data_IF_297574574679
#
_entry.id   IF_297574574679
#
_cell.length_a   1.000
_cell.length_b   1.000
_cell.length_c   1.000
_cell.angle_alpha   90.00
_cell.angle_beta   90.00
_cell.angle_gamma   90.00
#
_symmetry.space_group_name_H-M   'P 1'
#
loop_
_entity.id
_entity.type
_entity.pdbx_description
1 polymer ?
#
# COMPACT_ATOMS: atom_id res chain seq x y z
N UNK A 1 -12.05 -17.95 5.71
CA UNK A 1 -11.49 -18.75 6.81
C UNK A 1 -11.54 -18.26 7.85
N UNK A 2 -10.41 -16.96 7.56
CA UNK A 2 -10.10 -16.12 9.50
C UNK A 2 -11.52 -15.44 9.74
N UNK A 3 -11.80 -15.00 8.89
CA UNK A 3 -12.75 -13.74 9.35
C UNK A 3 -14.41 -14.52 9.71
N UNK A 4 -14.61 -15.41 8.99
CA UNK A 4 -15.95 -16.47 9.95
C UNK A 4 -15.44 -16.87 11.37
N UNK A 5 -13.92 -17.24 11.67
CA UNK A 5 -13.47 -17.68 13.01
C UNK A 5 -13.57 -16.21 13.86
N UNK A 6 -13.46 -15.07 13.82
CA UNK A 6 -13.17 -13.98 14.30
C UNK A 6 -14.53 -13.40 14.56
N UNK A 7 -15.41 -13.64 13.63
CA UNK A 7 -17.06 -13.85 13.60
C UNK A 7 -17.35 -14.32 15.10
N UNK A 8 -16.81 -15.70 14.97
CA UNK A 8 -17.71 -16.46 15.97
C UNK A 8 -16.94 -16.33 16.89
N UNK A 9 -15.81 -15.81 17.33
CA UNK A 9 -15.52 -15.58 18.71
C UNK A 9 -16.39 -14.02 19.11
N UNK A 10 -16.50 -13.34 18.46
CA UNK A 10 -17.14 -12.90 18.78
C UNK A 10 -18.36 -12.93 18.99
N UNK A 11 -19.22 -13.84 18.32
CA UNK A 11 -20.90 -13.94 18.92
C UNK A 11 -21.08 -15.12 20.16
N UNK A 12 -19.85 -15.43 20.55
CA UNK A 12 -19.06 -16.76 21.49
C UNK A 12 -19.03 -16.05 22.78
N UNK A 13 -18.21 -15.23 22.30
CA UNK A 13 -16.80 -14.46 23.80
C UNK A 13 -16.77 -12.92 23.89
N UNK A 14 -17.89 -12.30 23.12
CA UNK A 14 -17.49 -10.76 22.81
C UNK A 14 -16.17 -10.17 22.80
N UNK A 15 -15.53 -11.41 22.21
CA UNK A 15 -14.11 -10.86 21.38
C UNK A 15 -14.12 -9.88 20.06
N UNK A 16 -13.57 -8.72 20.93
CA UNK A 16 -13.77 -7.65 19.30
C UNK A 16 -12.18 -8.32 18.53
N UNK A 17 -12.60 -8.05 17.47
CA UNK A 17 -11.61 -8.55 16.38
C UNK A 17 -11.37 -6.72 15.34
N UNK A 18 -10.25 -7.37 14.53
CA UNK A 18 -10.06 -5.64 13.49
C UNK A 18 -9.43 -6.48 12.69
N UNK A 19 -10.15 -7.02 11.34
CA UNK A 19 -8.83 -7.31 9.81
C UNK A 19 -9.06 -6.36 9.11
N UNK A 20 -7.89 -5.79 8.68
CA UNK A 20 -7.33 -4.84 7.19
C UNK A 20 -7.29 -6.08 5.96
N UNK A 21 -7.96 -5.44 5.01
CA UNK A 21 -7.57 -5.98 3.66
C UNK A 21 -6.68 -4.84 2.67
N UNK A 22 -5.46 -5.11 2.75
CA UNK A 22 -4.80 -3.54 2.41
C UNK A 22 -4.58 -4.28 1.05
N UNK A 23 -4.79 -3.43 -0.22
CA UNK A 23 -4.54 -3.65 -1.45
C UNK A 23 -2.56 -3.36 -1.65
N UNK A 24 -1.99 -3.34 -3.08
CA UNK A 24 -0.71 -3.06 -2.95
C UNK A 24 -0.11 -2.14 -2.21
N UNK A 25 0.20 -2.85 -1.29
CA UNK A 25 1.64 -1.99 -0.25
C UNK A 25 2.79 -1.92 -0.82
N UNK A 26 3.16 -0.24 -0.60
CA UNK A 26 4.39 0.08 -1.05
C UNK A 26 5.23 0.79 0.21
N UNK A 27 6.35 1.76 -0.34
CA UNK A 27 7.26 1.65 0.84
C UNK A 27 8.13 1.53 1.51
N UNK A 28 9.05 1.95 2.60
CA UNK A 28 10.50 1.05 2.79
C UNK A 28 9.86 0.02 3.74
N UNK A 29 10.73 -1.03 2.75
CA UNK A 29 11.03 -2.42 3.46
C UNK A 29 9.69 -3.31 3.11
N UNK A 30 8.94 -2.94 2.22
CA UNK A 30 8.56 -3.90 1.35
C UNK A 30 8.84 -4.30 -0.13
N UNK A 31 10.37 -5.00 0.42
CA UNK A 31 10.51 -5.28 -0.78
C UNK A 31 10.20 -6.54 -1.36
N UNK A 32 9.69 -7.55 -0.66
CA UNK A 32 9.26 -9.06 -0.57
C UNK A 32 8.03 -9.13 -1.17
N UNK A 33 7.94 -10.51 -2.17
CA UNK A 33 6.15 -10.70 -2.42
C UNK A 33 6.22 -9.90 -3.93
N UNK A 34 4.78 -10.71 -4.70
CA UNK A 34 4.58 -10.61 -5.77
C UNK A 34 4.01 -9.11 -6.57
N UNK A 35 3.85 -8.32 -5.62
CA UNK A 35 3.29 -6.67 -5.40
C UNK A 35 4.38 -5.63 -5.21
N UNK A 36 5.62 -6.53 -4.67
CA UNK A 36 6.77 -5.30 -4.49
C UNK A 36 7.40 -3.82 -5.62
N UNK A 37 7.12 -4.94 -6.65
CA UNK A 37 7.41 -4.01 -7.75
C UNK A 37 7.68 -2.68 -7.69
N UNK A 38 6.67 -1.81 -7.14
CA UNK A 38 6.58 -0.20 -7.25
C UNK A 38 7.57 0.06 -5.58
N UNK A 39 8.19 -0.45 -4.66
CA UNK A 39 8.88 -0.38 -3.99
C UNK A 39 10.51 -0.49 -4.15
N UNK A 40 10.62 -2.19 -5.34
CA UNK A 40 12.01 -1.93 -5.94
C UNK A 40 12.13 -1.04 -7.19
N UNK A 41 11.02 -0.48 -7.65
CA UNK A 41 11.09 0.66 -8.76
C UNK A 41 11.70 2.08 -7.92
N UNK A 42 11.17 2.39 -6.54
CA UNK A 42 11.86 3.72 -5.85
C UNK A 42 13.02 3.13 -5.52
N UNK A 43 13.76 2.00 -4.96
CA UNK A 43 14.95 1.77 -4.50
C UNK A 43 15.72 1.73 -6.30
N UNK A 44 15.61 1.19 -6.83
CA UNK A 44 16.13 1.52 -8.12
C UNK A 44 16.21 2.60 -8.78
N UNK A 45 15.24 3.96 -8.64
CA UNK A 45 15.41 5.04 -8.89
C UNK A 45 16.69 5.87 -8.05
N UNK A 46 16.31 5.39 -6.67
CA UNK A 46 17.59 5.99 -5.92
C UNK A 46 18.61 5.45 -5.82
N UNK A 47 19.09 4.45 -6.68
CA UNK A 47 19.94 3.85 -6.87
C UNK A 47 20.47 4.14 -8.63
N UNK A 48 19.76 4.78 -9.06
CA UNK A 48 20.65 4.88 -10.40
C UNK A 48 20.49 4.12 -10.83
N UNK A 49 19.26 3.13 -10.92
CA UNK A 49 19.53 1.32 -11.68
C UNK A 49 18.50 1.70 -12.51
N UNK A 50 18.45 0.79 -13.74
CA UNK A 50 17.14 0.59 -14.95
C UNK A 50 16.26 -0.74 -13.92
N UNK A 51 14.95 -0.56 -13.95
CA UNK A 51 14.21 -1.38 -13.22
C UNK A 51 12.82 -1.61 -14.32
N UNK A 52 12.55 -3.13 -14.32
CA UNK A 52 11.45 -3.29 -14.67
C UNK A 52 9.96 -3.83 -13.64
N UNK A 53 9.38 -3.23 -13.28
CA UNK A 53 7.70 -3.21 -12.90
C UNK A 53 7.40 -4.62 -13.46
N UNK A 54 7.00 -6.03 -12.73
CA UNK A 54 6.68 -6.92 -13.18
C UNK A 54 5.55 -7.18 -13.39
N UNK A 55 4.79 -6.02 -13.24
CA UNK A 55 2.74 -6.20 -13.60
C UNK A 55 2.25 -4.65 -14.14
N UNK A 56 1.29 -4.49 -15.06
CA UNK A 56 0.51 -3.75 -15.66
C UNK A 56 -0.70 -3.34 -14.84
N UNK A 57 -1.35 -2.53 -15.18
CA UNK A 57 -2.87 -2.55 -14.95
C UNK A 57 -3.10 -1.14 -14.00
N UNK A 58 -4.36 -1.13 -13.71
CA UNK A 58 -5.08 -0.27 -11.94
C UNK A 58 -5.23 -1.06 -10.83
N UNK A 59 -4.62 -0.22 -9.97
CA UNK A 59 -4.62 -1.05 -8.47
C UNK A 59 -4.61 0.05 -7.64
N UNK A 60 -5.03 -0.45 -6.43
CA UNK A 60 -4.80 0.76 -5.12
C UNK A 60 -3.67 0.61 -4.35
N UNK A 61 -2.94 1.96 -4.94
CA UNK A 61 -1.39 1.58 -4.48
C UNK A 61 -1.63 2.41 -2.62
N UNK A 62 -0.90 1.57 -1.42
CA UNK A 62 -1.06 1.85 -0.32
C UNK A 62 0.27 2.22 0.34
N UNK A 63 0.06 3.39 1.12
CA UNK A 63 1.88 3.81 1.51
C UNK A 63 2.05 2.78 3.08
N UNK A 64 3.11 2.61 3.50
CA UNK A 64 3.13 1.67 4.07
C UNK A 64 3.16 2.26 5.62
N UNK A 65 3.02 3.88 5.68
CA UNK A 65 2.99 4.29 7.21
C UNK A 65 1.22 4.52 7.23
N UNK A 66 0.54 4.61 6.10
CA UNK A 66 -1.15 4.99 5.91
C UNK A 66 -1.54 3.52 6.67
N UNK A 67 -0.45 2.17 6.42
CA UNK A 67 -1.30 1.15 7.15
C UNK A 67 -0.79 1.03 8.71
N UNK A 68 0.18 1.58 8.88
CA UNK A 68 0.70 1.52 10.32
C UNK A 68 -0.20 2.12 11.30
N UNK A 69 -0.38 4.25 10.52
CA UNK A 69 -1.34 4.62 11.40
C UNK A 69 -2.44 3.94 11.30
N UNK A 70 -3.36 3.15 10.64
CA UNK A 70 -4.44 2.78 10.75
C UNK A 70 -4.55 1.52 11.99
N UNK A 71 -3.36 0.96 12.13
CA UNK A 71 -3.21 -0.12 13.27
C UNK A 71 -2.84 0.96 14.22
N UNK A 72 -2.26 1.46 14.42
CA UNK A 72 -2.28 2.41 15.31
C UNK A 72 -3.36 2.74 16.10
N UNK A 73 -3.95 3.48 15.28
CA UNK A 73 -5.05 4.15 15.82
C UNK A 73 -6.32 3.00 16.28
N UNK A 74 -6.42 1.78 15.67
CA UNK A 74 -7.18 0.94 15.69
C UNK A 74 -6.79 0.27 17.39
N UNK A 75 -5.52 0.16 17.90
CA UNK A 75 -5.34 -0.06 18.75
C UNK A 75 -5.56 0.73 20.15
N UNK A 76 -5.72 2.14 20.18
CA UNK A 76 -5.97 3.22 21.18
C UNK A 76 -7.83 3.20 20.77
N UNK A 77 -8.47 3.01 20.13
CA UNK A 77 -10.08 2.59 20.19
C UNK A 77 -10.67 2.00 19.22
N UNK A 78 -10.56 0.06 19.78
CA UNK A 78 -10.98 -0.90 19.25
C UNK A 78 -12.35 -0.81 18.85
N UNK A 79 -12.92 -0.86 17.86
CA UNK A 79 -14.49 -1.01 17.93
C UNK A 79 -14.77 -2.64 18.67
N UNK A 80 -16.05 -2.33 18.85
CA UNK A 80 -16.96 -3.38 19.26
C UNK A 80 -17.17 -4.24 17.86
N UNK A 81 -16.79 -5.81 18.08
CA UNK A 81 -17.36 -6.25 16.61
C UNK A 81 -16.30 -7.11 16.10
N UNK A 82 -16.33 -8.02 15.04
CA UNK A 82 -15.81 -8.22 14.29
C UNK A 82 -15.86 -7.96 12.82
N UNK A 83 -14.46 -6.75 13.15
CA UNK A 83 -14.62 -5.72 11.88
C UNK A 83 -13.68 -5.91 10.75
N UNK A 84 -14.40 -5.98 9.37
CA UNK A 84 -12.72 -5.94 7.97
C UNK A 84 -13.08 -4.63 8.04
N UNK A 85 -11.94 -4.05 7.27
CA UNK A 85 -11.54 -2.84 6.60
C UNK A 85 -11.05 -2.87 5.51
N UNK A 86 -11.15 -2.49 4.06
CA UNK A 86 -10.84 -2.47 3.10
C UNK A 86 -9.96 -1.43 3.02
N UNK A 87 -8.53 -1.58 3.26
CA UNK A 87 -7.44 -0.04 2.82
C UNK A 87 -7.07 0.16 1.54
N UNK A 88 -8.00 0.21 0.49
CA UNK A 88 -7.54 0.57 -0.73
C UNK A 88 -6.39 1.75 -1.33
N UNK A 89 -6.09 2.69 -0.52
CA UNK A 89 -5.35 3.81 -0.84
C UNK A 89 -5.31 4.33 -2.19
N UNK A 90 -4.87 4.85 -2.95
CA UNK A 90 -4.71 5.39 -4.37
C UNK A 90 -4.95 4.36 -5.56
N UNK A 91 -6.11 4.21 -5.67
CA UNK A 91 -6.22 4.14 -6.84
C UNK A 91 -5.62 4.27 -8.27
N UNK A 92 -4.72 4.44 -9.16
CA UNK A 92 -4.25 4.55 -10.53
C UNK A 92 -3.94 3.22 -11.10
N UNK A 93 -3.18 3.65 -12.11
CA UNK A 93 -2.55 2.66 -13.30
C UNK A 93 -0.66 3.11 -13.11
N UNK A 94 0.10 1.79 -13.28
CA UNK A 94 1.20 1.87 -13.31
C UNK A 94 1.90 2.69 -13.82
N UNK A 95 1.59 2.99 -15.14
CA UNK A 95 1.66 4.37 -15.97
C UNK A 95 2.08 5.85 -15.04
N UNK A 96 1.04 5.81 -14.00
CA UNK A 96 1.20 6.86 -13.10
C UNK A 96 2.54 6.72 -12.24
N UNK A 97 2.87 5.65 -11.64
CA UNK A 97 4.22 5.34 -10.86
C UNK A 97 5.12 6.05 -11.46
N UNK A 98 5.48 5.35 -12.52
CA UNK A 98 6.62 5.61 -13.74
C UNK A 98 6.73 6.94 -14.16
N UNK A 99 5.55 7.87 -14.41
CA UNK A 99 5.55 9.44 -14.62
C UNK A 99 6.59 10.49 -13.04
N UNK A 100 5.39 9.58 -12.53
CA UNK A 100 6.52 10.01 -10.91
C UNK A 100 8.12 10.32 -10.81
N UNK A 101 8.04 8.76 -10.83
CA UNK A 101 9.79 8.44 -11.28
C UNK A 101 10.89 9.17 -12.39
N UNK A 102 10.02 9.21 -13.41
CA UNK A 102 10.61 9.56 -14.76
C UNK A 102 11.02 11.00 -13.75
N UNK A 103 9.81 11.84 -12.96
CA UNK A 103 10.47 13.38 -12.96
C UNK A 103 11.59 13.46 -11.27
N UNK A 104 11.28 12.79 -10.60
CA UNK A 104 12.42 12.50 -10.00
C UNK A 104 13.68 12.19 -9.96
N UNK A 105 13.74 11.07 -10.90
CA UNK A 105 15.11 10.96 -11.41
C UNK A 105 15.53 10.91 -13.24
N UNK A 106 15.83 11.65 -13.93
CA UNK A 106 16.04 11.36 -15.33
C UNK A 106 17.34 10.29 -16.10
N UNK A 107 17.64 9.77 -14.86
CA UNK A 107 19.40 9.27 -15.38
C UNK A 107 19.06 7.75 -15.39
N UNK A 108 17.61 7.15 -14.59
CA UNK A 108 17.73 5.45 -14.98
C UNK A 108 16.09 5.73 -16.03
N UNK A 109 16.05 4.29 -16.62
CA UNK A 109 15.10 3.70 -17.31
C UNK A 109 14.30 2.98 -16.10
N UNK A 110 13.05 3.40 -15.91
CA UNK A 110 11.65 2.37 -14.95
C UNK A 110 10.86 2.11 -16.34
N UNK A 111 10.23 0.76 -16.32
CA UNK A 111 9.47 0.37 -16.95
C UNK A 111 8.62 -0.52 -16.70
N UNK A 112 7.31 -1.52 -17.46
CA UNK A 112 6.60 -2.38 -16.50
C UNK A 112 6.43 -3.55 -17.79
N UNK A 113 5.89 -4.71 -17.46
CA UNK A 113 5.89 -5.59 -18.01
C UNK A 113 4.20 -5.53 -18.35
N UNK A 114 3.49 -5.81 -19.61
CA UNK A 114 2.09 -6.16 -19.72
C UNK A 114 1.27 -6.82 -19.12
N UNK A 115 1.66 -8.21 -18.26
CA UNK A 115 1.14 -8.85 -17.40
C UNK A 115 0.12 -7.70 -16.31
N UNK A 116 -1.27 -7.82 -16.58
CA UNK A 116 -2.07 -7.08 -15.54
C UNK A 116 -1.70 -7.59 -14.62
N UNK A 117 -1.51 -7.42 -13.14
CA UNK A 117 -2.40 -7.72 -11.69
C UNK A 117 -3.39 -8.49 -11.57
N UNK A 118 -3.56 -9.75 -11.01
CA UNK A 118 -4.95 -9.98 -11.13
C UNK A 118 -5.17 -9.98 -9.70
N UNK A 119 -5.68 -8.49 -9.93
CA UNK A 119 -6.75 -8.00 -8.76
C UNK A 119 -7.51 -7.02 -8.85
N UNK A 120 -8.47 -7.09 -8.61
CA UNK A 120 -9.83 -6.20 -8.42
C UNK A 120 -9.05 -4.57 -8.94
N UNK A 121 -9.76 -3.24 -9.73
CA UNK A 121 -9.03 -1.82 -9.81
C UNK A 121 -9.64 -1.18 -8.60
N UNK A 122 -10.54 -1.50 -8.28
CA UNK A 122 -11.39 -1.06 -6.82
C UNK A 122 -11.78 -1.94 -6.08
N UNK A 123 -12.31 -1.96 -4.48
CA UNK A 123 -12.60 -2.53 -3.69
C UNK A 123 -13.70 -1.51 -2.91
N UNK A 124 -15.21 -2.03 -2.62
CA UNK A 124 -15.78 -0.73 -2.28
C UNK A 124 -16.72 -1.61 -1.12
N UNK A 125 -17.27 -1.13 0.17
CA UNK A 125 -17.50 -1.30 1.52
C UNK A 125 -16.41 -0.81 2.60
N UNK A 126 -16.46 -0.91 3.66
CA UNK A 126 -16.20 0.14 4.67
C UNK A 126 -14.46 -0.37 4.38
N UNK A 127 -14.24 1.22 4.41
CA UNK A 127 -12.99 1.62 4.56
C UNK A 127 -11.98 2.31 5.64
N UNK A 128 -11.41 2.83 5.98
CA UNK A 128 -10.56 3.64 7.15
C UNK A 128 -11.27 5.03 7.74
N UNK A 129 -11.60 5.42 6.71
CA UNK A 129 -12.78 7.00 6.63
C UNK A 129 -14.10 6.33 7.76
N UNK A 130 -15.02 4.98 7.38
CA UNK A 130 -15.49 4.41 8.38
C UNK A 130 -15.65 5.04 9.82
N UNK A 131 -14.17 5.04 9.74
CA UNK A 131 -13.89 4.68 11.87
C UNK A 131 -12.62 5.66 12.31
N UNK A 132 -12.10 6.65 11.02
CA UNK A 132 -11.33 7.91 11.61
C UNK A 132 -12.01 8.76 10.26
N UNK A 133 -12.55 9.70 10.33
CA UNK A 133 -13.15 10.80 9.76
C UNK A 133 -12.31 11.72 9.13
N UNK A 134 -11.13 11.66 9.55
CA UNK A 134 -10.13 12.39 9.57
C UNK A 134 -9.18 12.13 8.77
N UNK A 135 -9.14 10.72 8.80
CA UNK A 135 -7.66 9.65 8.04
C UNK A 135 -7.78 10.11 6.50
N UNK A 136 -6.92 10.68 6.30
CA UNK A 136 -6.51 10.64 4.59
C UNK A 136 -5.31 9.74 3.97
N UNK A 137 -5.33 9.40 2.98
CA UNK A 137 -3.89 8.22 2.57
C UNK A 137 -2.90 9.28 1.75
N UNK A 138 -2.06 8.85 2.27
CA UNK A 138 -0.72 9.34 1.81
C UNK A 138 -0.70 9.46 -0.02
N UNK A 139 -1.04 10.66 -1.03
CA UNK A 139 -0.92 10.98 -2.06
C UNK A 139 0.12 10.34 -2.51
N UNK A 140 0.28 9.79 -3.26
CA UNK A 140 0.96 8.93 -4.96
C UNK A 140 2.48 9.43 -4.61
N UNK A 141 2.13 10.66 -4.99
CA UNK A 141 3.68 11.43 -5.65
C UNK A 141 4.38 11.57 -4.03
N UNK A 142 3.94 11.50 -3.08
CA UNK A 142 4.28 12.36 -1.40
C UNK A 142 4.86 10.77 -1.10
N UNK A 143 4.34 9.96 -1.10
CA UNK A 143 4.76 8.20 -0.77
C UNK A 143 5.74 7.44 -1.58
N UNK A 144 5.61 8.04 -3.18
CA UNK A 144 6.92 7.86 -3.81
C UNK A 144 8.47 8.25 -3.38
N UNK A 145 8.45 9.53 -2.96
CA UNK A 145 8.92 11.05 -3.11
C UNK A 145 9.38 10.04 -1.71
N UNK A 146 8.96 9.85 -0.36
CA UNK A 146 9.25 9.30 0.52
C UNK A 146 10.42 8.12 0.64
N UNK A 147 9.63 7.12 -0.52
CA UNK A 147 10.14 5.70 -0.17
C UNK A 147 11.33 5.93 -1.32
N UNK A 148 11.78 7.18 -2.29
CA UNK A 148 13.26 7.14 -2.75
C UNK A 148 14.18 8.00 -1.75
N UNK A 149 13.45 8.74 -1.11
CA UNK A 149 14.73 9.20 -0.43
C UNK A 149 15.37 8.46 0.94
N UNK A 150 14.17 7.20 1.09
CA UNK A 150 14.68 6.71 2.42
C UNK A 150 15.61 5.63 1.62
N UNK A 151 15.61 5.41 0.23
CA UNK A 151 16.74 4.53 -0.03
C UNK A 151 18.12 5.16 -0.47
N UNK A 152 17.81 6.60 -0.76
CA UNK A 152 19.05 7.17 -0.69
C UNK A 152 19.93 7.40 0.50
N UNK A 153 19.03 7.67 1.99
CA UNK A 153 19.40 7.87 2.87
C UNK A 153 20.36 6.87 3.52
N UNK A 154 19.58 5.62 3.12
CA UNK A 154 20.27 4.37 3.68
C UNK A 154 21.70 4.28 3.20
N UNK A 155 22.08 4.52 1.99
CA UNK A 155 22.96 4.88 1.55
C UNK A 155 23.73 5.52 1.67
N UNK A 156 24.01 6.46 2.68
CA UNK A 156 25.11 7.97 3.15
C UNK A 156 24.97 8.70 1.86
N UNK A 157 24.19 9.30 1.13
CA UNK A 157 24.01 9.91 -0.02
C UNK A 157 22.92 11.38 0.57
#
# INVERSE_FOLDING_TARGET
AVEGIARALYLENKFSTFGLRPFVIYGPGREIGGTAGITLACRASAENKNYVIPFSGKAGFVYIEDVTEIIFRLTQNQPKGANIVNVNGISCNISKVIKILSKINKKNKISFKSNNLPVVGEIFGNSPKNYFKDFEFTCLDSGIMKTVNFYKVSRGE
#
